data_IF_553814365260
#
_entry.id   IF_553814365260
#
_cell.length_a   1.000
_cell.length_b   1.000
_cell.length_c   1.000
_cell.angle_alpha   90.00
_cell.angle_beta   90.00
_cell.angle_gamma   90.00
#
_symmetry.space_group_name_H-M   'P 1'
#
loop_
_entity.id
_entity.type
_entity.pdbx_description
1 polymer ?
#
# COMPACT_ATOMS: atom_id res chain seq x y z
N UNK A 1 -11.08 -6.58 -4.93
CA UNK A 1 -10.23 -7.71 -3.87
C UNK A 1 -10.43 -9.13 -4.47
N UNK A 2 -9.79 -10.00 -4.88
CA UNK A 2 -9.67 -11.17 -4.91
C UNK A 2 -8.67 -12.32 -4.37
N UNK A 3 -8.57 -13.13 -4.10
CA UNK A 3 -7.86 -14.04 -3.47
C UNK A 3 -8.10 -15.69 -4.10
N UNK A 4 -6.51 -16.42 -3.73
CA UNK A 4 -6.51 -17.65 -4.45
C UNK A 4 -6.22 -18.93 -2.56
N UNK A 5 -5.65 -19.71 -2.80
CA UNK A 5 -5.40 -20.41 -1.83
C UNK A 5 -4.04 -19.79 -1.23
N UNK A 6 -3.08 -19.12 -1.88
CA UNK A 6 -1.60 -18.52 -1.21
C UNK A 6 -1.38 -16.86 -1.32
N UNK A 7 -2.85 -16.39 -1.75
CA UNK A 7 -2.09 -14.82 -1.67
C UNK A 7 -3.60 -14.35 -1.53
N UNK A 8 -3.52 -12.26 -1.46
CA UNK A 8 -4.68 -11.62 -1.45
C UNK A 8 -3.93 -10.50 -2.42
N UNK A 9 -4.82 -10.34 -3.32
CA UNK A 9 -4.94 -9.47 -4.36
C UNK A 9 -6.04 -7.96 -4.48
N UNK A 10 -4.99 -6.72 -4.38
CA UNK A 10 -6.29 -5.82 -4.47
C UNK A 10 -5.77 -4.98 -5.19
N UNK A 11 -6.68 -4.61 -5.84
CA UNK A 11 -6.55 -3.69 -7.64
C UNK A 11 -7.29 -2.47 -6.69
N UNK A 12 -7.15 -1.50 -7.15
CA UNK A 12 -7.46 0.27 -7.08
C UNK A 12 -7.08 1.03 -8.53
N UNK A 13 -8.44 2.15 -8.31
CA UNK A 13 -8.01 2.82 -9.49
C UNK A 13 -8.32 4.09 -8.62
N UNK A 14 -7.14 5.32 -8.46
CA UNK A 14 -7.33 6.80 -8.19
C UNK A 14 -7.66 7.71 -9.18
N UNK A 15 -8.79 7.83 -9.08
CA UNK A 15 -9.12 9.18 -10.23
C UNK A 15 -8.89 10.06 -9.90
N UNK A 16 -8.28 10.55 -10.72
CA UNK A 16 -7.40 12.22 -10.37
C UNK A 16 -7.63 12.89 -12.19
N UNK A 17 -8.45 14.03 -12.10
CA UNK A 17 -8.94 14.84 -13.28
C UNK A 17 -8.06 15.72 -13.36
N UNK A 18 -6.39 15.90 -12.89
CA UNK A 18 -5.44 16.42 -13.35
C UNK A 18 -4.44 15.25 -13.21
N UNK A 19 -4.09 14.45 -13.75
CA UNK A 19 -2.53 13.57 -13.46
C UNK A 19 -1.39 13.95 -13.79
N UNK A 20 -1.56 15.34 -14.42
CA UNK A 20 -0.28 15.78 -14.47
C UNK A 20 0.05 16.50 -13.25
N UNK A 21 -0.61 16.44 -11.89
CA UNK A 21 -0.59 17.03 -10.57
C UNK A 21 0.29 15.71 -9.75
N UNK A 22 0.22 14.38 -9.94
CA UNK A 22 0.01 13.34 -9.27
C UNK A 22 1.64 13.46 -8.91
N UNK A 23 1.48 14.13 -7.38
CA UNK A 23 3.21 14.09 -6.54
C UNK A 23 3.17 13.07 -6.50
N UNK A 24 4.36 12.59 -6.71
CA UNK A 24 5.44 11.17 -6.79
C UNK A 24 6.55 11.83 -6.39
N UNK A 25 6.95 12.71 -4.98
CA UNK A 25 8.34 12.80 -4.18
C UNK A 25 9.72 11.83 -4.88
N UNK A 26 9.41 10.45 -4.11
CA UNK A 26 9.97 9.59 -3.72
C UNK A 26 9.53 8.43 -4.75
N UNK A 27 10.79 7.43 -5.55
CA UNK A 27 10.61 6.31 -6.00
C UNK A 27 11.45 5.15 -5.27
N UNK A 28 11.97 5.60 -4.26
CA UNK A 28 12.36 4.94 -3.17
C UNK A 28 11.66 4.15 -1.85
N UNK A 29 12.19 2.89 -1.53
CA UNK A 29 11.38 2.17 -0.37
C UNK A 29 11.76 3.31 0.69
N UNK A 30 10.74 3.27 1.82
CA UNK A 30 10.37 4.09 2.71
C UNK A 30 10.09 5.51 2.80
N UNK A 31 9.60 5.77 1.81
CA UNK A 31 8.82 7.15 1.35
C UNK A 31 7.60 7.24 2.33
N UNK A 32 7.73 9.01 2.94
CA UNK A 32 6.75 9.28 3.42
C UNK A 32 5.13 9.07 2.75
N UNK A 33 4.08 8.05 3.19
CA UNK A 33 2.92 8.29 2.53
C UNK A 33 2.21 9.49 3.04
N UNK A 34 2.09 10.49 3.42
CA UNK A 34 1.78 11.71 4.44
C UNK A 34 2.00 12.43 2.97
N UNK A 35 3.33 12.59 2.46
CA UNK A 35 3.51 13.79 1.64
C UNK A 35 3.63 13.27 0.27
N UNK A 36 2.31 12.24 -0.55
CA UNK A 36 2.57 11.78 -1.35
C UNK A 36 1.43 11.52 -1.83
N UNK A 37 0.86 11.17 -3.31
CA UNK A 37 -0.47 10.84 -3.81
C UNK A 37 -0.17 9.03 -3.43
N UNK A 38 -0.91 8.68 -2.12
CA UNK A 38 -0.23 7.12 -2.03
C UNK A 38 -1.82 6.67 -1.65
N UNK A 39 -1.74 5.45 -1.89
CA UNK A 39 -2.97 4.01 -1.65
C UNK A 39 -2.74 3.09 -0.12
N UNK A 40 -2.94 2.90 0.89
CA UNK A 40 -2.49 2.35 1.96
C UNK A 40 -4.01 1.52 2.52
N UNK A 41 -3.72 -0.18 2.65
CA UNK A 41 -3.91 -0.81 3.11
C UNK A 41 -3.51 -1.26 4.23
N UNK A 42 -4.71 -1.29 4.99
CA UNK A 42 -4.35 -1.96 6.70
C UNK A 42 -4.81 -3.24 6.88
N UNK A 43 -4.37 -4.01 7.18
CA UNK A 43 -5.07 -5.66 7.75
C UNK A 43 -4.82 -5.90 8.78
N UNK A 44 -6.03 -6.59 9.76
CA UNK A 44 -6.31 -7.14 11.26
C UNK A 44 -6.45 -8.65 10.48
N UNK A 45 -4.97 -9.18 10.53
CA UNK A 45 -5.15 -10.75 9.88
C UNK A 45 -5.67 -11.63 11.07
N UNK A 46 -5.65 -10.92 12.19
CA UNK A 46 -5.84 -12.64 13.34
C UNK A 46 -7.44 -11.92 14.01
N UNK A 47 -8.09 -10.61 13.45
CA UNK A 47 -9.26 -10.27 13.89
C UNK A 47 -9.03 -9.93 15.41
N UNK A 48 -8.02 -9.72 15.77
CA UNK A 48 -7.68 -9.01 17.14
C UNK A 48 -8.33 -7.66 17.86
N UNK A 49 -8.40 -6.58 16.69
CA UNK A 49 -8.41 -5.22 16.94
C UNK A 49 -7.63 -4.51 17.53
N UNK A 50 -6.26 -4.81 17.56
CA UNK A 50 -4.92 -4.52 18.42
C UNK A 50 -3.83 -4.47 17.20
N UNK A 51 -3.71 -5.42 16.68
CA UNK A 51 -2.70 -5.49 15.52
C UNK A 51 -2.54 -6.00 14.01
N UNK A 52 -2.12 -5.26 13.07
CA UNK A 52 -2.22 -4.92 12.01
C UNK A 52 -1.31 -4.97 11.24
N UNK A 53 -1.01 -5.03 9.76
CA UNK A 53 -0.13 -4.75 8.44
C UNK A 53 -0.19 -3.59 7.84
N UNK A 54 0.25 -2.84 7.53
CA UNK A 54 -0.01 -1.72 6.90
C UNK A 54 1.34 -2.09 5.32
N UNK A 55 0.22 -1.53 4.56
CA UNK A 55 1.15 -1.41 2.81
C UNK A 55 0.63 -0.57 2.34
N UNK A 56 1.96 0.40 1.64
CA UNK A 56 1.36 1.05 1.13
C UNK A 56 2.43 1.76 -0.20
N UNK A 57 1.65 2.19 -1.25
CA UNK A 57 2.05 2.91 -2.65
C UNK A 57 2.13 3.51 -3.30
N UNK A 58 2.87 4.07 -4.14
CA UNK A 58 2.54 5.55 -4.43
C UNK A 58 2.21 5.22 -5.90
N UNK A 59 2.17 6.70 -6.80
CA UNK A 59 1.56 6.06 -8.58
C UNK A 59 2.97 5.05 -9.44
N UNK A 60 3.92 5.65 -8.75
CA UNK A 60 4.81 5.24 -9.39
C UNK A 60 5.49 3.97 -8.62
N UNK A 61 4.61 3.33 -7.92
CA UNK A 61 4.98 1.66 -7.56
C UNK A 61 6.20 1.44 -6.16
N UNK A 62 6.51 2.83 -5.76
CA UNK A 62 7.19 2.85 -4.32
C UNK A 62 6.68 2.02 -3.46
N UNK A 63 7.54 1.43 -2.78
CA UNK A 63 6.94 0.38 -1.35
C UNK A 63 6.76 0.86 -0.14
N UNK A 64 6.09 1.01 0.63
CA UNK A 64 6.15 1.20 2.38
C UNK A 64 5.31 0.17 2.69
N UNK A 65 6.29 -0.36 4.10
CA UNK A 65 5.46 -1.34 4.87
C UNK A 65 5.96 -1.30 6.20
N UNK A 66 4.54 -1.82 7.39
CA UNK A 66 4.74 -1.63 9.00
C UNK A 66 4.00 -2.57 10.19
N UNK A 67 4.42 -2.70 10.60
CA UNK A 67 3.17 -3.61 11.32
C UNK A 67 2.95 -2.18 12.10
N UNK A 68 1.85 -2.21 12.60
CA UNK A 68 1.05 -1.85 13.63
C UNK A 68 0.81 -2.36 14.84
N UNK A 69 0.95 -1.99 15.81
CA UNK A 69 0.49 -2.73 17.36
C UNK A 69 0.44 -1.86 18.51
N UNK A 70 -0.44 -2.54 19.57
CA UNK A 70 -0.94 -1.88 20.67
C UNK A 70 -1.50 -0.93 20.29
N UNK A 71 -3.30 -1.37 19.79
CA UNK A 71 -3.79 -0.73 18.65
C UNK A 71 -4.37 0.56 17.97
N UNK A 72 -3.03 0.60 17.58
CA UNK A 72 -2.32 1.57 16.28
C UNK A 72 -1.78 2.23 17.28
N UNK A 73 -1.48 2.66 18.41
CA UNK A 73 -0.20 3.26 18.97
C UNK A 73 1.15 3.49 18.61
N UNK A 74 1.16 2.53 18.51
CA UNK A 74 2.55 1.99 18.17
C UNK A 74 3.05 1.74 16.35
N UNK A 75 4.07 2.25 15.71
CA UNK A 75 4.04 1.64 14.47
C UNK A 75 5.67 1.46 14.21
N UNK A 76 5.52 -0.20 14.25
CA UNK A 76 7.27 -0.45 13.64
C UNK A 76 7.53 -0.56 12.39
N UNK A 77 8.11 0.74 11.64
CA UNK A 77 8.25 0.38 9.94
C UNK A 77 9.69 -0.47 9.57
N UNK A 78 9.84 -0.94 10.75
CA UNK A 78 11.19 -1.79 10.41
C UNK A 78 10.96 -3.11 9.85
N UNK A 79 9.68 -3.61 10.21
CA UNK A 79 9.14 -4.71 9.86
C UNK A 79 8.57 -4.54 8.37
N UNK A 80 9.39 -5.72 7.58
CA UNK A 80 10.02 -5.93 6.39
C UNK A 80 8.85 -7.30 5.51
N UNK A 81 7.51 -7.22 4.77
CA UNK A 81 6.67 -7.89 4.16
C UNK A 81 7.39 -8.20 2.83
N UNK A 82 7.31 -9.50 2.54
CA UNK A 82 7.37 -10.05 1.23
C UNK A 82 5.74 -9.52 0.66
N UNK A 83 5.80 -8.41 -0.09
CA UNK A 83 4.36 -8.44 -1.65
C UNK A 83 5.16 -7.49 -2.78
N UNK A 84 4.24 -7.61 -3.42
CA UNK A 84 4.44 -7.18 -5.08
C UNK A 84 3.55 -5.95 -5.33
N UNK A 85 3.95 -5.15 -5.98
CA UNK A 85 2.84 -3.75 -7.03
C UNK A 85 3.33 -3.49 -7.91
N UNK A 86 2.33 -3.27 -8.77
CA UNK A 86 2.59 -2.83 -10.01
C UNK A 86 1.43 -1.75 -10.27
N UNK A 87 2.23 -0.86 -10.83
CA UNK A 87 1.14 0.42 -11.15
C UNK A 87 1.31 1.21 -12.59
N UNK A 88 0.38 2.28 -12.74
CA UNK A 88 0.27 2.58 -14.41
C UNK A 88 -0.71 4.14 -13.60
N UNK A 89 0.16 5.02 -14.34
CA UNK A 89 -0.69 6.45 -14.33
C UNK A 89 -1.71 5.93 -15.65
N UNK A 90 -2.45 6.69 -15.84
CA UNK A 90 -3.62 7.23 -16.81
C UNK A 90 -3.86 8.13 -16.97
N UNK A 91 -4.83 8.87 -18.04
CA UNK A 91 -5.16 10.09 -18.55
C UNK A 91 -6.35 10.51 -17.40
N UNK A 92 -6.55 9.89 -16.52
CA UNK A 92 -7.82 9.57 -15.53
C UNK A 92 -7.49 9.82 -13.89
N UNK A 93 -6.16 9.78 -13.71
CA UNK A 93 -5.63 8.79 -12.52
C UNK A 93 -4.39 7.69 -12.49
N UNK A 94 -4.73 7.06 -11.48
CA UNK A 94 -3.87 5.59 -11.86
C UNK A 94 -4.02 4.63 -10.85
N UNK A 95 -3.48 3.54 -11.61
CA UNK A 95 -3.57 2.17 -10.84
C UNK A 95 -3.13 1.41 -10.19
N UNK A 96 -3.13 1.03 -9.22
CA UNK A 96 -2.77 0.16 -8.68
C UNK A 96 -2.63 -1.50 -8.18
N UNK A 97 -2.38 -2.13 -8.44
CA UNK A 97 -2.42 -3.86 -8.23
C UNK A 97 -0.94 -4.53 -7.40
N UNK A 98 -1.89 -5.02 -6.36
CA UNK A 98 -1.21 -5.49 -4.92
C UNK A 98 -1.45 -6.82 -5.08
N UNK A 99 -0.44 -7.85 -4.55
CA UNK A 99 -0.27 -8.72 -4.43
C UNK A 99 0.26 -9.05 -3.03
N UNK A 100 0.21 -10.19 -1.70
CA UNK A 100 0.00 -9.93 -0.71
C UNK A 100 0.18 -11.32 -0.16
N UNK A 101 0.94 -12.02 -0.31
CA UNK A 101 1.20 -13.90 0.14
C UNK A 101 0.83 -13.86 1.78
N UNK A 102 0.24 -15.23 1.75
CA UNK A 102 -0.59 -15.80 3.52
C UNK A 102 0.87 -16.30 3.97
N UNK A 103 2.03 -16.02 3.39
CA UNK A 103 3.56 -17.14 3.90
C UNK A 103 4.67 -16.13 3.58
#
# INVERSE_FOLDING_TARGET
MLYDDANLFIGMFAHDSSPGDIIVSELRKDFDPGANDAFEVILDTFHDERNGYRFATNALGAKWDAQMVNEGRDINSNWDGIWSVQTRIVKTGWYAEIMIPFR
#
